data_IF_078901189543
#
_entry.id   IF_078901189543
#
_cell.length_a   1.000
_cell.length_b   1.000
_cell.length_c   1.000
_cell.angle_alpha   90.00
_cell.angle_beta   90.00
_cell.angle_gamma   90.00
#
_symmetry.space_group_name_H-M   'P 1'
#
loop_
_entity.id
_entity.type
_entity.pdbx_description
1 polymer ?
#
# COMPACT_ATOMS: atom_id res chain seq x y z
N UNK A 1 36.54 -43.16 67.28
CA UNK A 1 35.86 -41.69 67.74
C UNK A 1 37.23 -40.89 67.07
N UNK A 2 36.82 -39.73 66.75
CA UNK A 2 35.56 -39.10 66.02
C UNK A 2 36.15 -38.56 64.69
N UNK A 3 35.69 -38.93 63.41
CA UNK A 3 36.50 -38.25 62.18
C UNK A 3 35.17 -36.71 62.25
N UNK A 4 35.66 -35.86 61.76
CA UNK A 4 35.17 -34.78 60.99
C UNK A 4 35.69 -34.03 60.07
N UNK A 5 34.91 -33.95 59.19
CA UNK A 5 35.47 -32.61 58.16
C UNK A 5 35.51 -33.55 56.54
N UNK A 6 35.10 -33.00 55.31
CA UNK A 6 34.34 -31.90 55.26
C UNK A 6 33.50 -32.21 53.95
N UNK A 7 31.86 -32.44 53.52
CA UNK A 7 31.13 -31.99 52.17
C UNK A 7 31.54 -31.09 51.89
N UNK A 8 32.27 -31.66 50.37
CA UNK A 8 33.49 -30.47 49.45
C UNK A 8 31.76 -30.21 48.60
N UNK A 9 30.91 -29.40 48.43
CA UNK A 9 30.74 -28.90 47.01
C UNK A 9 30.34 -29.53 45.40
N UNK A 10 29.44 -30.07 45.89
CA UNK A 10 28.52 -30.85 44.62
C UNK A 10 27.23 -29.76 43.83
N UNK A 11 28.18 -28.35 43.59
CA UNK A 11 26.61 -27.57 43.65
C UNK A 11 27.68 -26.54 42.50
N UNK A 12 27.63 -27.28 41.26
CA UNK A 12 28.46 -25.82 40.05
C UNK A 12 27.95 -26.44 38.63
N UNK A 13 27.82 -27.21 38.31
CA UNK A 13 27.34 -28.08 37.27
C UNK A 13 26.10 -27.73 36.66
N UNK A 14 24.95 -28.51 37.60
CA UNK A 14 23.80 -27.83 37.23
C UNK A 14 23.01 -25.90 36.96
N UNK A 15 23.39 -25.52 37.94
CA UNK A 15 23.45 -24.11 37.54
C UNK A 15 24.10 -23.53 36.61
N UNK A 16 25.16 -24.27 35.70
CA UNK A 16 25.56 -23.39 34.50
C UNK A 16 24.66 -23.80 33.21
N UNK A 17 24.38 -25.18 33.73
CA UNK A 17 23.62 -25.67 32.37
C UNK A 17 22.02 -24.52 32.59
N UNK A 18 21.55 -24.87 33.53
CA UNK A 18 20.00 -23.83 33.62
C UNK A 18 20.64 -22.48 33.36
N UNK A 19 21.32 -21.77 33.70
CA UNK A 19 21.57 -20.27 33.11
C UNK A 19 22.03 -20.34 31.50
N UNK A 20 22.96 -21.34 30.91
CA UNK A 20 23.06 -20.79 29.42
C UNK A 20 21.94 -21.38 28.29
N UNK A 21 20.89 -22.51 29.14
CA UNK A 21 19.42 -22.69 28.48
C UNK A 21 18.67 -21.18 28.51
N UNK A 22 18.62 -20.65 29.71
CA UNK A 22 17.76 -19.34 29.71
C UNK A 22 18.12 -17.97 28.77
N UNK A 23 19.41 -17.57 28.81
CA UNK A 23 19.90 -17.13 27.63
C UNK A 23 19.75 -17.79 26.26
N UNK A 24 19.84 -18.56 26.07
CA UNK A 24 19.25 -19.30 24.54
C UNK A 24 18.10 -18.99 24.23
N UNK A 25 17.07 -18.91 25.70
CA UNK A 25 15.69 -18.99 25.33
C UNK A 25 15.23 -17.79 25.30
N UNK A 26 16.14 -16.50 26.27
CA UNK A 26 15.77 -15.30 26.17
C UNK A 26 16.10 -14.97 24.70
N UNK A 27 17.70 -14.76 23.78
CA UNK A 27 17.50 -14.52 22.84
C UNK A 27 16.65 -15.14 21.39
N UNK A 28 16.28 -16.40 21.80
CA UNK A 28 15.16 -16.67 20.74
C UNK A 28 14.11 -15.81 20.99
N UNK A 29 13.18 -15.29 21.99
CA UNK A 29 12.28 -14.45 22.17
C UNK A 29 12.16 -13.45 21.73
N UNK A 30 13.40 -12.77 22.20
CA UNK A 30 13.41 -11.45 21.59
C UNK A 30 14.46 -10.90 20.48
N UNK A 31 14.60 -12.32 19.70
CA UNK A 31 15.20 -12.24 18.25
C UNK A 31 14.31 -11.93 17.41
N UNK A 32 13.34 -11.16 17.50
CA UNK A 32 12.13 -11.11 16.48
C UNK A 32 12.73 -9.43 16.11
N UNK A 33 13.58 -9.76 14.61
CA UNK A 33 14.36 -8.79 14.47
C UNK A 33 13.26 -7.62 13.83
N UNK A 34 12.91 -6.40 14.32
CA UNK A 34 12.09 -5.19 13.32
C UNK A 34 12.53 -5.58 12.23
N UNK A 35 11.92 -6.04 10.90
CA UNK A 35 12.28 -5.97 9.95
C UNK A 35 11.80 -4.66 9.76
N UNK A 36 12.73 -3.65 9.33
CA UNK A 36 12.56 -2.18 9.23
C UNK A 36 11.76 -1.90 8.14
N UNK A 37 10.21 -1.83 8.54
CA UNK A 37 9.42 -1.44 7.77
C UNK A 37 10.07 -0.66 6.64
N UNK A 38 10.32 -0.81 5.52
CA UNK A 38 10.96 0.75 4.76
C UNK A 38 9.87 1.23 4.59
N UNK A 39 9.98 2.69 4.57
CA UNK A 39 8.88 4.03 3.78
C UNK A 39 8.05 3.58 2.43
N UNK A 40 6.86 3.44 2.55
CA UNK A 40 6.03 3.27 1.09
C UNK A 40 6.59 4.50 -0.13
N UNK A 41 7.61 3.56 -0.83
CA UNK A 41 7.85 4.66 -1.89
C UNK A 41 7.42 4.30 -3.20
N UNK A 42 6.58 5.02 -3.85
CA UNK A 42 5.73 5.21 -4.71
C UNK A 42 6.20 5.82 -6.31
N UNK A 43 6.71 5.06 -7.09
CA UNK A 43 7.43 5.18 -8.27
C UNK A 43 6.09 5.09 -9.61
N UNK A 44 6.64 6.14 -10.83
CA UNK A 44 5.75 5.81 -11.55
C UNK A 44 5.80 4.57 -12.32
N UNK A 45 4.07 3.81 -12.64
CA UNK A 45 4.16 2.89 -13.20
C UNK A 45 3.42 2.79 -14.48
N UNK A 46 2.33 3.65 -14.98
CA UNK A 46 1.67 3.88 -15.79
C UNK A 46 1.06 5.16 -15.89
N UNK A 47 0.08 5.39 -16.79
CA UNK A 47 -0.84 6.66 -16.62
C UNK A 47 -2.40 5.84 -17.27
N UNK A 48 -3.50 6.37 -17.11
CA UNK A 48 -4.68 6.64 -17.59
C UNK A 48 -4.99 8.17 -18.36
N UNK A 49 -5.16 7.44 -19.74
CA UNK A 49 -5.10 8.66 -20.62
C UNK A 49 -6.29 9.93 -20.72
N UNK A 50 -6.01 10.92 -20.65
CA UNK A 50 -7.31 12.22 -20.47
C UNK A 50 -8.31 11.34 -20.33
N UNK A 51 -9.22 11.85 -19.96
CA UNK A 51 -11.19 12.15 -19.47
C UNK A 51 -11.22 12.94 -19.34
N UNK A 52 -12.42 13.33 -20.93
CA UNK A 52 -12.87 14.65 -21.26
C UNK A 52 -14.31 14.37 -21.04
N UNK A 53 -15.39 14.91 -20.32
CA UNK A 53 -16.65 15.44 -20.09
C UNK A 53 -17.14 17.01 -19.44
N UNK A 54 -18.09 16.25 -18.76
CA UNK A 54 -18.36 17.71 -18.13
C UNK A 54 -18.39 17.33 -16.58
N UNK A 55 -17.99 17.73 -15.59
CA UNK A 55 -18.03 17.80 -14.11
C UNK A 55 -19.04 18.54 -13.24
N UNK A 56 -20.71 18.31 -12.83
CA UNK A 56 -21.44 19.00 -12.35
C UNK A 56 -20.95 19.26 -10.92
N UNK A 57 -19.94 18.60 -10.11
CA UNK A 57 -19.38 18.99 -9.05
C UNK A 57 -18.37 19.93 -9.18
N UNK A 58 -17.53 20.34 -10.21
CA UNK A 58 -17.01 21.43 -10.21
C UNK A 58 -17.28 22.59 -10.23
N UNK A 59 -18.57 22.48 -10.15
CA UNK A 59 -19.90 24.13 -10.36
C UNK A 59 -19.78 24.61 -9.27
N UNK A 60 -18.40 25.64 -8.62
CA UNK A 60 -18.50 26.00 -7.75
C UNK A 60 -19.58 27.58 -7.80
N UNK A 61 -19.38 27.97 -8.85
CA UNK A 61 -20.19 29.14 -9.48
C UNK A 61 -20.32 28.52 -10.95
N UNK A 62 -21.39 29.43 -11.89
CA UNK A 62 -21.72 28.92 -13.17
C UNK A 62 -20.67 29.66 -14.23
N UNK A 63 -19.58 28.93 -13.93
CA UNK A 63 -18.74 28.66 -15.25
C UNK A 63 -18.20 27.46 -15.47
N UNK A 64 -17.88 27.36 -16.87
CA UNK A 64 -18.48 26.72 -17.59
C UNK A 64 -17.03 25.78 -17.66
N UNK A 65 -16.44 27.07 -18.40
CA UNK A 65 -14.74 26.93 -17.59
C UNK A 65 -14.18 25.82 -16.47
N UNK A 66 -14.75 25.61 -15.44
CA UNK A 66 -14.23 25.20 -14.45
C UNK A 66 -15.28 23.82 -14.45
N UNK A 67 -16.09 23.61 -14.97
CA UNK A 67 -16.97 22.52 -15.60
C UNK A 67 -16.08 21.04 -16.41
N UNK A 68 -15.74 21.45 -17.66
CA UNK A 68 -15.11 20.65 -18.43
C UNK A 68 -13.55 19.80 -17.77
N UNK A 69 -14.05 19.36 -17.46
CA UNK A 69 -12.49 17.92 -17.54
C UNK A 69 -11.67 18.03 -18.60
N UNK A 70 -10.35 18.08 -18.78
CA UNK A 70 -9.35 16.91 -19.43
C UNK A 70 -8.22 16.97 -18.77
N UNK A 71 -8.25 15.85 -18.15
CA UNK A 71 -7.59 15.50 -17.29
C UNK A 71 -6.62 13.98 -17.30
N UNK A 72 -5.76 13.93 -17.94
CA UNK A 72 -4.95 12.19 -17.37
C UNK A 72 -4.74 11.94 -16.09
N UNK A 73 -4.74 10.84 -15.68
CA UNK A 73 -4.35 10.34 -14.43
C UNK A 73 -2.59 9.69 -14.22
N UNK A 74 -1.93 9.70 -13.63
CA UNK A 74 -0.82 9.13 -13.45
C UNK A 74 -1.02 8.25 -12.01
N UNK A 75 -0.40 6.89 -12.28
CA UNK A 75 -0.31 5.55 -11.84
C UNK A 75 0.87 5.00 -11.10
N UNK A 76 1.24 4.97 -9.95
CA UNK A 76 1.99 4.96 -9.23
C UNK A 76 2.40 3.52 -8.40
N UNK A 77 2.97 2.97 -8.13
CA UNK A 77 3.01 1.76 -7.15
C UNK A 77 4.13 1.69 -6.16
N UNK A 78 3.84 0.73 -5.51
CA UNK A 78 5.37 0.58 -4.64
C UNK A 78 6.03 -0.83 -5.10
N UNK A 79 7.27 -0.84 -5.50
CA UNK A 79 8.02 -1.80 -5.55
C UNK A 79 8.25 -2.94 -4.41
N UNK A 80 8.23 -2.13 -3.48
CA UNK A 80 8.32 -3.24 -2.04
C UNK A 80 7.30 -3.38 -1.76
N UNK A 81 6.47 -2.96 -1.50
CA UNK A 81 5.12 -3.46 -0.97
C UNK A 81 4.06 -3.66 -2.19
N UNK A 82 3.88 -5.20 -2.81
CA UNK A 82 3.17 -5.36 -3.69
C UNK A 82 1.59 -5.35 -3.57
N UNK A 83 1.50 -5.02 -4.60
CA UNK A 83 -0.80 -4.93 -4.72
C UNK A 83 -0.94 -3.44 -4.07
N UNK A 84 -0.30 -1.95 -4.12
CA UNK A 84 -0.71 -1.13 -3.54
C UNK A 84 -0.70 0.16 -5.26
N UNK A 85 -1.38 0.48 -5.27
CA UNK A 85 -1.27 1.70 -6.26
C UNK A 85 -1.97 2.95 -5.91
N UNK A 86 -1.46 3.61 -6.31
CA UNK A 86 -1.27 4.83 -5.95
C UNK A 86 -1.79 6.20 -7.34
N UNK A 87 -2.98 7.02 -7.23
CA UNK A 87 -3.23 8.00 -8.31
C UNK A 87 -3.09 9.04 -8.19
N UNK A 88 -2.44 9.75 -9.00
CA UNK A 88 -2.04 11.32 -9.30
C UNK A 88 -2.43 11.95 -10.01
N UNK A 89 -2.88 13.12 -9.70
CA UNK A 89 -3.75 14.38 -10.71
C UNK A 89 -3.30 15.27 -10.81
N UNK A 90 -3.06 15.76 -11.99
CA UNK A 90 -2.29 17.53 -12.34
C UNK A 90 -3.18 18.51 -11.40
N UNK A 91 -4.68 18.33 -11.68
CA UNK A 91 -5.68 19.16 -11.25
C UNK A 91 -6.79 18.46 -10.62
N UNK A 92 -7.62 18.65 -9.91
CA UNK A 92 -9.08 18.06 -9.62
C UNK A 92 -9.54 17.92 -10.49
N UNK A 93 -10.75 16.54 -10.43
CA UNK A 93 -11.40 15.77 -11.21
C UNK A 93 -11.89 14.79 -9.95
N UNK A 94 -13.61 15.08 -10.07
CA UNK A 94 -14.46 14.31 -9.84
C UNK A 94 -14.38 12.86 -10.69
N UNK A 95 -12.94 12.19 -10.92
CA UNK A 95 -13.35 11.52 -11.58
C UNK A 95 -13.51 9.87 -10.74
N UNK A 96 -14.37 8.78 -11.38
CA UNK A 96 -14.56 7.69 -10.77
C UNK A 96 -13.71 6.54 -11.87
N UNK A 97 -12.34 5.98 -11.15
CA UNK A 97 -11.50 4.92 -11.79
C UNK A 97 -11.73 3.65 -11.58
N UNK A 98 -12.57 3.13 -12.51
CA UNK A 98 -12.96 1.92 -12.21
C UNK A 98 -11.45 0.62 -12.79
N UNK A 99 -10.83 -0.07 -11.62
CA UNK A 99 -9.90 -0.94 -12.09
C UNK A 99 -10.95 -2.49 -11.48
N UNK A 100 -9.61 -3.21 -12.52
CA UNK A 100 -9.68 -4.27 -12.81
C UNK A 100 -8.47 -4.83 -12.57
N UNK A 101 -7.85 -5.86 -11.81
CA UNK A 101 -6.48 -6.88 -11.91
C UNK A 101 -7.11 -7.96 -12.49
N UNK A 102 -6.19 -8.38 -13.82
CA UNK A 102 -6.74 -9.97 -14.90
C UNK A 102 -5.69 -10.87 -13.74
N UNK A 103 -5.01 -10.86 -13.23
CA UNK A 103 -3.81 -11.59 -12.30
C UNK A 103 -5.16 -11.90 -11.16
N UNK A 104 -5.25 -11.42 -10.19
CA UNK A 104 -5.95 -11.53 -9.43
C UNK A 104 -7.69 -11.82 -9.40
N UNK A 105 -8.40 -11.32 -10.48
CA UNK A 105 -9.45 -10.97 -10.81
C UNK A 105 -10.55 -10.62 -9.91
N UNK A 106 -9.97 -9.09 -9.25
CA UNK A 106 -10.45 -8.60 -8.50
C UNK A 106 -10.71 -7.23 -9.52
N UNK A 107 -11.78 -6.69 -8.69
CA UNK A 107 -11.94 -5.21 -9.60
C UNK A 107 -12.76 -4.08 -8.25
N UNK A 108 -12.68 -2.96 -8.72
CA UNK A 108 -13.11 -2.02 -7.61
C UNK A 108 -13.41 -0.15 -8.39
N UNK A 109 -13.44 0.43 -7.60
CA UNK A 109 -13.25 1.68 -8.05
C UNK A 109 -12.70 2.50 -7.15
N UNK A 110 -12.09 3.93 -7.77
CA UNK A 110 -11.36 4.42 -6.84
C UNK A 110 -11.70 6.14 -7.12
N UNK A 111 -11.63 6.89 -6.00
CA UNK A 111 -12.07 7.86 -6.12
C UNK A 111 -10.73 8.86 -6.16
N UNK A 112 -9.91 9.22 -6.68
CA UNK A 112 -9.11 10.55 -6.38
C UNK A 112 -9.47 11.61 -6.45
N UNK A 113 -10.36 11.73 -5.39
CA UNK A 113 -10.89 13.04 -4.70
C UNK A 113 -10.03 14.30 -4.29
N UNK A 114 -10.88 15.47 -3.87
CA UNK A 114 -10.20 16.55 -3.98
C UNK A 114 -9.36 16.39 -2.11
N UNK A 115 -10.03 14.99 -1.77
CA UNK A 115 -8.52 14.58 -0.75
C UNK A 115 -7.96 13.69 -0.80
N UNK A 116 -6.84 13.38 -0.36
CA UNK A 116 -6.00 12.48 -0.55
C UNK A 116 -6.73 11.01 0.14
N UNK A 117 -7.10 10.36 -0.76
CA UNK A 117 -7.82 9.04 -0.50
C UNK A 117 -7.14 7.51 -0.17
N UNK A 118 -5.64 7.88 -0.47
CA UNK A 118 -4.43 7.55 -0.11
C UNK A 118 -4.22 5.92 -1.09
N UNK A 119 -3.07 5.54 -1.18
CA UNK A 119 -2.87 4.33 -2.16
C UNK A 119 -4.28 3.27 -1.96
N UNK A 120 -4.83 2.67 -2.98
CA UNK A 120 -5.27 1.34 -2.82
C UNK A 120 -5.19 0.30 -3.30
N UNK A 121 -5.51 -0.54 -3.08
CA UNK A 121 -5.45 -2.43 -2.96
C UNK A 121 -5.94 -2.84 -4.07
N UNK A 122 -4.65 -2.85 -5.28
CA UNK A 122 -5.65 -3.64 -6.78
C UNK A 122 -5.28 -5.30 -6.57
N UNK A 123 -3.81 -5.44 -5.77
CA UNK A 123 -3.49 -6.68 -5.75
C UNK A 123 -2.56 -6.49 -6.92
N UNK A 124 -1.14 -7.51 -6.87
CA UNK A 124 -0.25 -7.74 -7.53
C UNK A 124 -0.76 -8.19 -9.09
N UNK A 125 -0.10 -7.44 -10.30
CA UNK A 125 -0.36 -8.38 -11.29
C UNK A 125 -1.00 -7.16 -12.13
N UNK A 126 -1.78 -7.55 -13.54
CA UNK A 126 -1.97 -6.84 -14.85
C UNK A 126 -3.07 -6.30 -14.60
N UNK A 127 -2.71 -4.79 -14.41
CA UNK A 127 -4.33 -4.11 -14.21
C UNK A 127 -4.86 -2.71 -15.05
N UNK A 128 -5.96 -2.49 -15.49
CA UNK A 128 -6.33 -2.20 -16.75
C UNK A 128 -7.34 -1.36 -15.81
N UNK A 129 -7.27 -0.07 -16.53
CA UNK A 129 -8.82 1.14 -15.62
C UNK A 129 -9.33 1.78 -16.83
N UNK A 130 -10.36 2.07 -16.25
CA UNK A 130 -11.15 2.78 -17.42
C UNK A 130 -11.40 4.22 -16.33
N UNK A 131 -11.89 5.54 -16.75
CA UNK A 131 -11.99 6.36 -15.82
C UNK A 131 -13.79 7.31 -16.67
N UNK A 132 -14.94 7.28 -15.34
CA UNK A 132 -15.88 8.36 -15.99
C UNK A 132 -16.28 9.15 -14.69
N UNK A 133 -16.88 10.60 -15.20
CA UNK A 133 -17.35 11.74 -14.39
C UNK A 133 -18.64 11.28 -13.95
N UNK A 134 -18.62 10.85 -12.31
CA UNK A 134 -20.38 10.89 -11.59
C UNK A 134 -21.11 11.73 -11.88
N UNK A 135 -22.12 11.87 -12.13
CA UNK A 135 -23.35 12.61 -11.78
C UNK A 135 -23.31 13.57 -12.96
N UNK A 136 -22.07 13.47 -14.34
CA UNK A 136 -21.43 14.63 -15.56
C UNK A 136 -21.90 13.67 -16.36
N UNK A 137 -21.13 14.34 -17.21
CA UNK A 137 -21.06 13.54 -18.76
C UNK A 137 -19.62 13.48 -19.30
N UNK A 138 -19.68 11.92 -19.60
CA UNK A 138 -18.16 11.60 -19.70
C UNK A 138 -18.14 11.06 -21.81
N UNK A 139 -17.41 12.16 -22.32
CA UNK A 139 -17.27 12.04 -24.06
C UNK A 139 -16.45 11.33 -24.04
N UNK A 140 -15.26 11.87 -23.77
CA UNK A 140 -14.23 10.51 -23.89
C UNK A 140 -13.92 9.78 -22.55
N UNK A 141 -13.75 8.66 -22.59
CA UNK A 141 -13.23 7.47 -22.11
C UNK A 141 -11.66 7.62 -21.08
N UNK A 142 -11.14 8.19 -20.05
CA UNK A 142 -9.65 7.96 -20.35
C UNK A 142 -9.59 6.19 -19.93
N UNK A 143 -8.50 5.48 -20.26
CA UNK A 143 -8.48 4.52 -20.38
C UNK A 143 -6.17 4.40 -20.02
N UNK A 144 -6.41 3.07 -19.29
CA UNK A 144 -4.82 2.77 -18.74
C UNK A 144 -4.58 1.12 -18.38
N UNK A 145 -3.51 0.66 -18.44
CA UNK A 145 -3.12 0.12 -17.71
C UNK A 145 -1.62 -0.06 -17.43
N UNK A 146 -1.19 -0.73 -16.34
CA UNK A 146 -0.24 -0.87 -15.71
C UNK A 146 0.08 -2.02 -14.68
N UNK A 147 1.14 -2.70 -14.45
CA UNK A 147 1.88 -3.52 -13.76
C UNK A 147 1.88 -3.08 -12.37
N UNK A 148 1.21 -3.86 -11.54
CA UNK A 148 1.64 -3.92 -9.82
C UNK A 148 2.50 -4.98 -9.56
N UNK A 149 3.77 -4.67 -8.91
CA UNK A 149 4.54 -5.68 -8.11
C UNK A 149 4.11 -6.43 -7.23
#
# INVERSE_FOLDING_TARGET
MTTRHARTSVASSATLLFATVMIFLATTLFGTASAQARPVQFVPAGAISPTIGFDPAAVIEWRLDQAIVNQPIFVRVDPYFPGLTDFSLNNWCNCAINWFNHTTQQGGVAFPGPLPSGPIRTGSGDVSAWTDIPGGFTLVRGQGNWWVP
#
